data_IF_903619392406
#
_entry.id   IF_903619392406
#
_cell.length_a   1.000
_cell.length_b   1.000
_cell.length_c   1.000
_cell.angle_alpha   90.00
_cell.angle_beta   90.00
_cell.angle_gamma   90.00
#
_symmetry.space_group_name_H-M   'P 1'
#
loop_
_entity.id
_entity.type
_entity.pdbx_description
1 polymer ?
#
# COMPACT_ATOMS: atom_id res chain seq x y z
N UNK A 1 26.24 -26.48 -21.79
CA UNK A 1 26.12 -25.57 -20.57
C UNK A 1 25.55 -24.06 -20.74
N UNK A 2 25.31 -23.65 -21.95
CA UNK A 2 25.52 -22.01 -22.23
C UNK A 2 23.73 -22.32 -22.10
N UNK A 3 23.27 -23.33 -22.28
CA UNK A 3 21.68 -23.02 -22.60
C UNK A 3 20.58 -23.47 -21.31
N UNK A 4 21.29 -24.16 -20.33
CA UNK A 4 20.74 -23.83 -18.76
C UNK A 4 21.33 -22.74 -17.80
N UNK A 5 22.63 -22.42 -17.77
CA UNK A 5 22.63 -20.88 -17.88
C UNK A 5 21.91 -19.56 -17.96
N UNK A 6 21.67 -19.59 -19.37
CA UNK A 6 20.60 -18.89 -19.97
C UNK A 6 19.60 -18.50 -19.19
N UNK A 7 18.70 -19.99 -19.34
CA UNK A 7 17.39 -20.40 -18.56
C UNK A 7 17.44 -19.76 -17.01
N UNK A 8 18.34 -20.39 -16.12
CA UNK A 8 18.68 -19.99 -14.95
C UNK A 8 18.71 -18.43 -14.22
N UNK A 9 19.41 -17.65 -15.40
CA UNK A 9 19.51 -15.80 -15.57
C UNK A 9 18.20 -15.84 -15.59
N UNK A 10 17.33 -15.88 -16.66
CA UNK A 10 16.24 -15.35 -17.64
C UNK A 10 15.36 -15.60 -15.63
N UNK A 11 15.20 -16.83 -14.91
CA UNK A 11 14.42 -17.22 -13.75
C UNK A 11 15.06 -16.00 -12.58
N UNK A 12 15.96 -16.14 -12.42
CA UNK A 12 16.80 -15.07 -11.55
C UNK A 12 16.20 -13.67 -11.77
N UNK A 13 16.22 -12.97 -12.64
CA UNK A 13 15.00 -11.83 -13.62
C UNK A 13 13.80 -11.87 -12.81
N UNK A 14 12.85 -12.59 -13.41
CA UNK A 14 11.93 -12.77 -12.97
C UNK A 14 11.61 -12.81 -11.29
N UNK A 15 12.67 -14.33 -10.78
CA UNK A 15 12.21 -13.64 -9.35
C UNK A 15 12.40 -12.53 -8.74
N UNK A 16 13.27 -11.65 -8.80
CA UNK A 16 13.69 -10.89 -8.55
C UNK A 16 12.84 -9.44 -8.51
N UNK A 17 12.29 -9.50 -10.09
CA UNK A 17 11.27 -8.29 -10.12
C UNK A 17 9.93 -8.99 -9.60
N UNK A 18 9.62 -10.13 -9.64
CA UNK A 18 8.36 -10.51 -8.43
C UNK A 18 8.24 -10.17 -6.57
N UNK A 19 9.92 -10.32 -6.43
CA UNK A 19 9.97 -10.17 -4.91
C UNK A 19 10.17 -8.12 -4.80
N UNK A 20 10.59 -7.61 -5.56
CA UNK A 20 10.48 -5.95 -5.33
C UNK A 20 9.11 -5.64 -5.83
N UNK A 21 8.23 -6.43 -6.48
CA UNK A 21 6.74 -5.53 -6.14
C UNK A 21 6.01 -6.05 -5.07
N UNK A 22 6.56 -7.40 -4.56
CA UNK A 22 5.52 -7.82 -3.78
C UNK A 22 5.96 -7.06 -2.48
N UNK A 23 7.73 -6.58 -2.54
CA UNK A 23 7.71 -5.91 -1.06
C UNK A 23 7.14 -4.43 -0.96
N UNK A 24 6.65 -3.61 -1.94
CA UNK A 24 6.81 -2.54 -2.31
C UNK A 24 4.72 -2.67 -1.97
N UNK A 25 4.07 -3.86 -2.49
CA UNK A 25 2.58 -3.57 -2.19
C UNK A 25 2.90 -3.89 -0.94
N UNK A 26 3.08 -4.74 -0.10
CA UNK A 26 3.53 -4.96 1.05
C UNK A 26 3.26 -3.61 2.14
N UNK A 27 4.14 -3.32 1.69
CA UNK A 27 4.61 -1.80 2.35
C UNK A 27 3.61 -0.64 2.24
N UNK A 28 2.64 -0.29 0.90
CA UNK A 28 1.71 0.25 0.33
C UNK A 28 0.45 -0.34 1.12
N UNK A 29 0.31 -1.53 0.77
CA UNK A 29 -0.80 -2.10 1.83
C UNK A 29 -0.75 -1.73 3.41
N UNK A 30 0.22 -1.90 3.92
CA UNK A 30 0.43 -1.67 5.42
C UNK A 30 0.38 -0.22 5.81
N UNK A 31 1.00 0.45 5.03
CA UNK A 31 1.02 2.10 5.55
C UNK A 31 -0.55 2.92 5.18
N UNK A 32 -1.45 2.05 4.16
CA UNK A 32 -2.80 2.56 3.94
C UNK A 32 -3.46 1.95 5.14
N UNK A 33 -3.17 0.41 6.03
CA UNK A 33 -3.83 -0.02 6.64
C UNK A 33 -3.55 1.04 8.48
N UNK A 34 -2.67 1.62 8.58
CA UNK A 34 -2.42 2.61 9.45
C UNK A 34 -2.83 3.58 9.59
N UNK A 35 -2.33 4.58 8.58
CA UNK A 35 -3.47 5.63 7.90
C UNK A 35 -4.63 5.24 8.53
N UNK A 36 -5.85 4.34 7.76
CA UNK A 36 -7.24 4.06 7.98
C UNK A 36 -7.34 3.84 9.46
N UNK A 37 -6.72 3.18 10.06
CA UNK A 37 -7.23 2.30 11.29
C UNK A 37 -6.93 3.70 12.17
N UNK A 38 -6.01 4.44 11.97
CA UNK A 38 -5.94 5.68 13.14
C UNK A 38 -6.96 6.90 12.47
N UNK A 39 -7.48 7.15 11.22
CA UNK A 39 -8.30 8.01 10.87
C UNK A 39 -9.57 7.64 11.71
N UNK A 40 -9.71 6.09 11.15
CA UNK A 40 -11.16 5.63 11.53
C UNK A 40 -11.53 5.78 12.86
N UNK A 41 -10.30 5.54 14.07
CA UNK A 41 -10.24 5.72 15.29
C UNK A 41 -10.54 7.10 15.98
N UNK A 42 -10.15 8.32 14.98
CA UNK A 42 -10.31 9.43 15.03
C UNK A 42 -11.63 10.15 14.96
N UNK A 43 -11.93 9.75 13.83
CA UNK A 43 -13.20 9.55 13.40
C UNK A 43 -14.64 9.45 14.37
N UNK A 44 -14.30 8.31 14.79
CA UNK A 44 -15.27 7.88 15.48
C UNK A 44 -15.16 8.64 16.75
N UNK A 45 -14.07 9.18 17.61
CA UNK A 45 -13.49 9.53 19.10
C UNK A 45 -13.72 11.49 18.59
N UNK A 46 -14.40 12.00 17.49
CA UNK A 46 -13.93 13.36 17.41
C UNK A 46 -15.61 13.93 17.77
N UNK A 47 -16.03 13.20 18.81
CA UNK A 47 -17.06 13.80 19.63
C UNK A 47 -18.53 14.36 18.79
N UNK A 48 -18.56 14.00 17.22
CA UNK A 48 -19.31 14.57 16.44
C UNK A 48 -20.42 13.06 16.05
N UNK A 49 -20.13 12.14 17.08
CA UNK A 49 -20.87 10.67 16.73
C UNK A 49 -20.87 10.29 15.42
N UNK A 50 -19.88 10.12 14.50
CA UNK A 50 -19.92 10.08 13.28
C UNK A 50 -19.92 8.67 13.47
N UNK A 51 -21.41 8.17 11.92
CA UNK A 51 -21.68 7.01 11.78
C UNK A 51 -20.69 6.13 10.98
N UNK A 52 -20.49 4.82 10.87
CA UNK A 52 -19.64 3.97 11.09
C UNK A 52 -19.32 4.31 9.47
N UNK A 53 -20.23 4.32 8.41
CA UNK A 53 -19.66 4.28 6.93
C UNK A 53 -19.25 5.41 6.57
N UNK A 54 -20.10 6.37 7.62
CA UNK A 54 -19.31 8.08 6.52
C UNK A 54 -17.99 7.89 7.29
N UNK A 55 -17.10 7.35 8.50
CA UNK A 55 -15.70 7.11 8.61
C UNK A 55 -15.03 6.32 7.63
N UNK A 56 -15.73 4.92 7.18
CA UNK A 56 -15.56 4.20 6.25
C UNK A 56 -14.84 5.01 4.87
N UNK A 57 -16.02 5.41 4.32
CA UNK A 57 -15.89 6.54 3.08
C UNK A 57 -14.50 7.74 3.73
N UNK A 58 -14.84 8.51 4.50
CA UNK A 58 -14.08 9.44 4.35
C UNK A 58 -12.52 8.64 4.31
N UNK A 59 -12.40 7.98 5.53
CA UNK A 59 -10.38 7.70 5.83
C UNK A 59 -10.28 6.75 4.60
N UNK A 60 -11.14 5.90 3.78
CA UNK A 60 -10.30 5.62 2.32
C UNK A 60 -10.09 6.47 1.70
N UNK A 61 -10.94 7.61 1.49
CA UNK A 61 -11.02 8.34 0.34
C UNK A 61 -9.45 9.69 0.85
N UNK A 62 -9.57 9.85 2.24
CA UNK A 62 -8.04 10.63 2.79
C UNK A 62 -6.98 9.76 2.95
N UNK A 63 -6.95 8.24 2.81
CA UNK A 63 -5.53 7.84 2.67
C UNK A 63 -5.26 7.16 1.73
N UNK A 64 -6.18 6.67 0.90
CA UNK A 64 -5.97 6.85 -0.99
C UNK A 64 -5.13 8.09 -1.78
N UNK A 65 -5.67 9.34 -1.20
CA UNK A 65 -5.11 10.24 -1.32
C UNK A 65 -3.96 10.86 -0.80
N UNK A 66 -3.33 10.34 0.02
CA UNK A 66 -2.01 10.33 0.95
C UNK A 66 -1.32 9.24 0.28
N UNK A 67 -1.41 8.22 -0.15
CA UNK A 67 -0.97 7.08 -0.78
C UNK A 67 -0.10 8.00 -2.47
N UNK A 68 -1.42 8.37 -3.13
CA UNK A 68 -1.19 8.87 -4.23
C UNK A 68 0.16 10.54 -4.17
N UNK A 69 0.03 11.21 -3.12
CA UNK A 69 0.99 12.20 -2.46
C UNK A 69 2.57 11.84 -2.13
N UNK A 70 2.16 10.56 -1.62
CA UNK A 70 3.46 9.57 -0.94
C UNK A 70 3.97 9.09 -2.42
N UNK A 71 3.45 8.82 -3.53
CA UNK A 71 4.15 7.78 -4.59
C UNK A 71 4.65 8.74 -5.42
N UNK A 72 3.57 9.62 -5.55
CA UNK A 72 4.00 10.80 -7.08
C UNK A 72 4.19 12.66 -6.53
N UNK A 73 4.18 12.60 -5.29
CA UNK A 73 4.78 13.83 -5.09
C UNK A 73 6.17 14.06 -3.92
N UNK A 74 6.51 12.41 -3.63
CA UNK A 74 7.65 12.37 -2.81
C UNK A 74 8.72 12.34 -3.77
N UNK A 75 9.33 13.30 -4.03
CA UNK A 75 11.01 13.32 -4.76
C UNK A 75 11.80 13.98 -3.20
#
# INVERSE_FOLDING_TARGET
MAKLVAVFLMFMVVVAAVHIHKAEATADTQQFKDCYNNCHKECFQDGKANGYTFCEMKCDADCASNEIKVKFLGQ
#
